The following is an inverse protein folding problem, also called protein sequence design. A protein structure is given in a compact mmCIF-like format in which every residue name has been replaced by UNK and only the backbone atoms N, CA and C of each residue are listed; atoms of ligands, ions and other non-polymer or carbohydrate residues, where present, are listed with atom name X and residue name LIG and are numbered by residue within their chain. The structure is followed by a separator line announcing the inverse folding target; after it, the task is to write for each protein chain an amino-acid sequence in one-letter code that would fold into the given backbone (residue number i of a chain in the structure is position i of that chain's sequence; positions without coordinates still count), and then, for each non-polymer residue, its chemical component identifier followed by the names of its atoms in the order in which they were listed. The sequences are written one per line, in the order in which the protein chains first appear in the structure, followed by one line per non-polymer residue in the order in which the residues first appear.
data_IF_038539071764
#
_entry.id   IF_038539071764
#
_cell.length_a   1.000
_cell.length_b   1.000
_cell.length_c   1.000
_cell.angle_alpha   90.00
_cell.angle_beta   90.00
_cell.angle_gamma   90.00
#
_symmetry.space_group_name_H-M   'P 1'
#
loop_
_entity.id
_entity.type
_entity.pdbx_description
1 polymer ?
#
# COMPACT_ATOMS: atom_id res chain seq x y z
N UNK A 1 -6.22 -12.01 -5.75
CA UNK A 1 -6.61 -11.29 -4.64
C UNK A 1 -5.63 -11.70 -3.48
N UNK A 2 -5.37 -13.25 -3.14
CA UNK A 2 -4.71 -13.86 -1.94
C UNK A 2 -3.62 -12.69 -1.70
N UNK A 3 -2.65 -12.66 -3.01
CA UNK A 3 -1.18 -12.05 -2.49
C UNK A 3 -1.13 -10.17 -1.80
N UNK A 4 -2.64 -9.60 -2.66
CA UNK A 4 -3.31 -8.41 -2.38
C UNK A 4 -3.41 -8.27 -0.53
N UNK A 5 -3.76 -9.45 -0.06
CA UNK A 5 -4.28 -9.17 1.41
C UNK A 5 -2.88 -9.89 2.24
N UNK A 6 -2.10 -10.75 1.55
CA UNK A 6 -0.43 -11.39 2.21
C UNK A 6 0.02 -10.31 2.24
N UNK A 7 -0.13 -9.03 1.46
CA UNK A 7 1.20 -7.57 1.40
C UNK A 7 1.59 -7.66 2.97
N UNK A 8 0.30 -7.52 3.58
CA UNK A 8 0.40 -6.46 5.19
C UNK A 8 0.93 -7.47 5.93
N UNK A 9 0.58 -8.63 5.81
CA UNK A 9 1.53 -9.50 6.33
C UNK A 9 3.36 -9.64 6.36
N UNK A 10 3.62 -9.52 5.15
CA UNK A 10 4.77 -9.81 4.83
C UNK A 10 5.82 -8.69 5.28
N UNK A 11 4.98 -7.50 5.12
CA UNK A 11 5.70 -5.90 5.59
C UNK A 11 5.70 -6.46 7.46
N UNK A 12 5.03 -7.33 7.65
CA UNK A 12 4.97 -7.76 9.47
C UNK A 12 5.73 -8.71 9.69
N UNK A 13 6.46 -9.43 8.72
CA UNK A 13 7.52 -10.28 8.76
C UNK A 13 6.90 -12.14 9.37
N UNK A 14 5.43 -12.18 9.48
CA UNK A 14 5.21 -13.62 9.15
C UNK A 14 5.56 -14.71 8.47
N UNK A 15 5.40 -16.14 8.78
CA UNK A 15 5.84 -16.85 7.78
C UNK A 15 4.99 -17.30 6.93
N UNK A 16 6.03 -17.59 5.18
CA UNK A 16 4.44 -17.68 3.73
C UNK A 16 3.43 -18.50 4.11
N UNK A 17 3.76 -19.42 5.09
CA UNK A 17 2.61 -20.98 5.52
C UNK A 17 1.67 -19.84 6.30
N UNK A 18 1.63 -19.63 7.27
CA UNK A 18 0.79 -18.37 8.56
C UNK A 18 0.26 -17.21 7.61
N UNK A 19 1.04 -16.50 6.92
CA UNK A 19 0.70 -15.33 5.67
C UNK A 19 -0.69 -15.78 4.87
N UNK A 20 -0.23 -17.09 4.37
CA UNK A 20 -1.31 -17.43 3.29
C UNK A 20 -2.86 -18.08 4.13
N UNK A 21 -2.77 -18.43 4.90
CA UNK A 21 -3.67 -19.20 6.08
C UNK A 21 -4.61 -17.81 6.52
N UNK A 22 -4.31 -16.90 7.14
CA UNK A 22 -4.36 -15.42 7.89
C UNK A 22 -5.19 -14.61 6.38
N UNK A 23 -4.52 -14.65 5.29
CA UNK A 23 -5.43 -13.93 3.65
C UNK A 23 -6.43 -14.66 3.85
N UNK A 24 -6.26 -16.18 3.57
CA UNK A 24 -7.54 -17.02 3.26
C UNK A 24 -8.53 -16.67 4.66
N UNK A 25 -8.23 -16.75 5.15
CA UNK A 25 -9.30 -16.67 6.55
C UNK A 25 -10.08 -14.92 6.59
N UNK A 26 -9.19 -14.13 6.18
CA UNK A 26 -9.71 -12.77 6.10
C UNK A 26 -10.59 -12.65 4.97
N UNK A 27 -10.44 -13.11 3.51
CA UNK A 27 -11.06 -13.09 2.22
C UNK A 27 -12.43 -13.65 2.52
N UNK A 28 -12.52 -15.05 3.51
CA UNK A 28 -13.74 -15.92 3.74
C UNK A 28 -14.73 -14.68 4.91
N UNK A 29 -14.04 -13.95 5.38
CA UNK A 29 -14.92 -13.41 6.71
C UNK A 29 -15.45 -12.31 5.93
N UNK A 30 -14.83 -11.38 4.66
CA UNK A 30 -15.65 -10.71 3.87
C UNK A 30 -16.55 -11.49 2.78
N UNK A 31 -16.72 -12.53 2.53
CA UNK A 31 -17.37 -13.31 1.59
C UNK A 31 -16.76 -13.39 0.39
N UNK A 32 -15.36 -13.37 0.23
CA UNK A 32 -14.56 -13.57 -0.72
C UNK A 32 -13.81 -14.82 -0.58
N UNK A 33 -13.97 -16.05 0.05
CA UNK A 33 -13.19 -17.47 -0.22
C UNK A 33 -13.46 -18.19 -1.20
N UNK A 34 -14.17 -18.14 -2.33
CA UNK A 34 -14.43 -18.44 -3.58
C UNK A 34 -14.05 -17.71 -4.49
N UNK A 35 -12.63 -16.59 -4.21
CA UNK A 35 -12.78 -16.27 -5.41
C UNK A 35 -10.99 -15.50 -5.23
N UNK A 36 -10.24 -16.25 -4.23
CA UNK A 36 -8.86 -16.03 -3.93
C UNK A 36 -7.91 -15.73 -4.80
N UNK A 37 -8.23 -16.75 -6.04
CA UNK A 37 -6.85 -16.61 -7.22
C UNK A 37 -7.65 -15.45 -8.43
N UNK A 38 -8.77 -14.98 -8.33
CA UNK A 38 -9.03 -13.45 -8.82
C UNK A 38 -8.16 -12.63 -9.02
N UNK A 39 -7.89 -12.02 -10.42
CA UNK A 39 -7.11 -10.78 -10.80
C UNK A 39 -7.60 -9.50 -9.99
N UNK A 40 -7.22 -8.31 -9.90
CA UNK A 40 -7.77 -7.35 -9.08
C UNK A 40 -8.93 -7.03 -10.36
N UNK A 41 -8.49 -6.70 -11.85
CA UNK A 41 -9.41 -6.41 -13.01
C UNK A 41 -10.62 -7.42 -13.46
N UNK A 42 -10.66 -8.29 -12.73
CA UNK A 42 -11.71 -9.47 -12.80
C UNK A 42 -13.02 -9.11 -11.43
N UNK A 43 -12.99 -8.33 -10.83
CA UNK A 43 -13.14 -7.56 -9.42
C UNK A 43 -14.35 -6.08 -9.79
N UNK A 44 -15.67 -6.54 -9.15
CA UNK A 44 -16.15 -5.45 -9.04
C UNK A 44 -15.64 -4.04 -7.89
N UNK A 45 -16.33 -3.42 -8.17
CA UNK A 45 -15.85 -1.92 -7.25
C UNK A 45 -16.02 -2.59 -5.50
N UNK A 46 -17.03 -2.89 -5.38
CA UNK A 46 -17.46 -3.83 -4.00
C UNK A 46 -16.73 -4.88 -3.32
N UNK A 47 -16.79 -5.76 -4.28
CA UNK A 47 -15.75 -6.67 -4.06
C UNK A 47 -14.02 -6.20 -4.05
N UNK A 48 -13.72 -5.25 -4.71
CA UNK A 48 -12.20 -4.86 -4.19
C UNK A 48 -12.33 -3.78 -3.01
N UNK A 49 -13.46 -3.35 -2.69
CA UNK A 49 -13.46 -2.83 -1.14
C UNK A 49 -13.60 -3.76 -0.12
N UNK A 50 -14.20 -4.95 -0.39
CA UNK A 50 -14.15 -5.77 0.30
C UNK A 50 -12.80 -6.56 0.76
N UNK A 51 -12.08 -6.69 -0.58
CA UNK A 51 -10.61 -6.75 -0.50
C UNK A 51 -9.59 -6.13 0.61
N UNK A 52 -10.13 -4.46 0.29
CA UNK A 52 -9.34 -3.78 1.09
C UNK A 52 -9.60 -3.72 2.38
N UNK A 53 -11.21 -4.46 2.85
CA UNK A 53 -11.24 -4.35 4.27
C UNK A 53 -10.86 -5.72 4.95
N UNK A 54 -10.55 -6.77 4.25
CA UNK A 54 -9.86 -7.79 4.36
C UNK A 54 -8.50 -7.46 4.62
N UNK A 55 -7.84 -7.19 3.68
CA UNK A 55 -6.48 -6.41 4.32
C UNK A 55 -5.83 -5.73 5.54
N UNK A 56 -7.08 -4.68 5.17
CA UNK A 56 -7.07 -4.07 7.10
C UNK A 56 -7.07 -4.72 8.10
N UNK A 57 -8.03 -5.80 8.48
CA UNK A 57 -7.91 -6.93 9.19
C UNK A 57 -7.23 -7.95 9.27
N UNK A 58 -6.43 -8.77 8.44
CA UNK A 58 -5.54 -9.39 8.57
C UNK A 58 -4.39 -9.61 9.29
N UNK A 59 -4.08 -8.58 9.91
CA UNK A 59 -3.15 -8.18 11.25
C UNK A 59 -3.93 -8.00 12.53
N UNK A 60 -5.26 -8.13 12.55
CA UNK A 60 -6.25 -8.38 13.66
C UNK A 60 -5.73 -7.15 14.08
N UNK A 61 -6.51 -5.83 13.91
CA UNK A 61 -6.15 -4.40 14.51
C UNK A 61 -7.33 -4.12 15.39
N UNK A 62 -7.05 -3.38 16.66
CA UNK A 62 -7.79 -3.12 18.05
C UNK A 62 -8.63 -2.12 16.85
N UNK A 63 -8.09 -1.30 15.85
CA UNK A 63 -8.48 0.43 15.39
C UNK A 63 -8.77 -0.09 13.78
N UNK A 64 -10.20 0.30 13.59
CA UNK A 64 -9.99 0.21 11.91
C UNK A 64 -10.29 1.51 11.56
N UNK A 65 -9.69 1.73 10.51
CA UNK A 65 -9.76 3.45 10.09
C UNK A 65 -10.46 3.06 8.52
N UNK A 66 -11.43 3.66 8.03
CA UNK A 66 -12.51 3.67 7.19
C UNK A 66 -12.53 5.23 6.47
N UNK A 67 -11.60 5.37 5.09
CA UNK A 67 -12.20 6.53 5.26
C UNK A 67 -12.73 6.76 3.53
N UNK A 68 -13.68 6.94 3.58
CA UNK A 68 -15.47 7.04 2.44
C UNK A 68 -15.18 6.02 1.94
N UNK A 69 -15.07 4.71 2.81
CA UNK A 69 -15.40 3.42 2.28
C UNK A 69 -16.69 3.11 1.37
N UNK A 70 -17.53 3.59 0.87
CA UNK A 70 -18.68 3.35 0.24
C UNK A 70 -18.36 5.09 -1.15
N UNK A 71 -17.64 5.06 -1.81
CA UNK A 71 -17.64 6.94 -2.49
C UNK A 71 -17.62 6.50 -3.51
N UNK A 72 -17.17 5.23 -3.58
CA UNK A 72 -17.39 4.93 -5.45
C UNK A 72 -18.25 3.74 -5.55
N UNK A 73 -18.95 3.58 -4.68
CA UNK A 73 -20.03 2.48 -4.93
C UNK A 73 -21.62 2.54 -5.24
N UNK A 74 -22.76 1.79 -5.30
CA UNK A 74 -23.59 1.82 -5.99
C UNK A 74 -24.18 1.71 -4.61
N UNK A 75 -25.51 2.35 -4.35
CA UNK A 75 -26.51 2.32 -3.21
C UNK A 75 -26.54 0.92 -2.14
N UNK A 76 -27.19 -0.16 -3.32
CA UNK A 76 -27.07 -1.41 -2.58
C UNK A 76 -25.78 -2.01 -1.93
N UNK A 77 -24.49 -1.81 -2.95
CA UNK A 77 -22.98 -2.17 -2.28
C UNK A 77 -22.50 -1.26 -1.48
N UNK A 78 -22.93 -0.09 -1.55
CA UNK A 78 -22.96 0.59 -0.19
C UNK A 78 -23.33 -0.24 1.09
N UNK A 79 -24.28 -0.35 1.27
CA UNK A 79 -25.24 -0.89 2.54
C UNK A 79 -24.85 -1.96 2.92
N UNK A 80 -24.32 -3.35 2.29
CA UNK A 80 -23.57 -4.79 2.16
C UNK A 80 -22.03 -4.16 2.78
N UNK A 81 -21.05 -3.22 2.53
CA UNK A 81 -20.49 -2.44 2.52
C UNK A 81 -20.36 -2.27 4.33
N UNK A 82 -21.12 -1.27 4.85
CA UNK A 82 -21.62 -0.62 5.79
C UNK A 82 -21.90 -2.06 6.80
N UNK A 83 -22.99 -3.28 6.51
CA UNK A 83 -23.29 -4.05 7.10
C UNK A 83 -22.14 -4.94 7.56
N UNK A 84 -21.03 -4.95 6.73
CA UNK A 84 -20.06 -5.65 6.69
C UNK A 84 -18.85 -5.09 8.12
N UNK A 85 -18.72 -3.36 7.98
CA UNK A 85 -18.07 -2.51 8.81
C UNK A 85 -18.77 -2.99 10.09
N UNK A 86 -20.04 -2.98 10.22
CA UNK A 86 -21.30 -3.07 11.67
C UNK A 86 -20.68 -4.14 12.19
N UNK A 87 -20.65 -5.22 11.28
CA UNK A 87 -20.06 -6.68 12.25
C UNK A 87 -18.62 -6.98 12.59
N UNK A 88 -17.68 -6.04 11.80
CA UNK A 88 -16.56 -5.63 12.37
C UNK A 88 -16.34 -4.90 13.51
N UNK A 89 -17.21 -4.15 13.83
CA UNK A 89 -17.09 -2.75 14.66
C UNK A 89 -18.03 -3.40 16.01
N UNK A 90 -17.59 -4.97 16.20
CA UNK A 90 -18.48 -5.70 17.31
C UNK A 90 -17.18 -6.17 18.18
N UNK A 91 -16.17 -6.27 17.57
CA UNK A 91 -14.82 -7.05 18.07
C UNK A 91 -13.96 -5.72 18.30
N UNK A 92 -13.91 -4.96 17.75
CA UNK A 92 -13.36 -4.01 17.18
C UNK A 92 -13.68 -2.02 17.43
N UNK A 93 -12.64 -1.15 17.29
CA UNK A 93 -13.08 0.15 16.87
C UNK A 93 -12.98 0.41 15.39
N UNK A 94 -14.04 0.82 15.27
CA UNK A 94 -14.40 1.05 13.59
C UNK A 94 -14.56 2.99 13.42
N UNK A 95 -13.21 3.82 12.86
CA UNK A 95 -13.35 4.93 12.55
C UNK A 95 -13.89 5.44 11.55
N UNK A 96 -14.94 6.08 10.78
CA UNK A 96 -15.04 5.92 9.76
C UNK A 96 -15.59 7.68 8.89
N UNK A 97 -14.68 8.04 8.52
CA UNK A 97 -14.93 9.17 7.56
C UNK A 97 -15.48 9.20 6.49
N UNK A 98 -17.07 10.13 6.33
CA UNK A 98 -17.48 9.93 5.42
C UNK A 98 -18.47 11.53 5.10
N UNK A 99 -18.59 11.42 4.24
CA UNK A 99 -19.70 12.96 3.40
C UNK A 99 -20.52 12.57 3.24
N UNK A 100 -21.16 11.55 3.48
CA UNK A 100 -22.52 10.46 3.60
C UNK A 100 -23.15 10.36 4.83
N UNK A 101 -24.30 11.65 5.27
CA UNK A 101 -24.98 11.98 6.71
C UNK A 101 -25.70 10.54 6.94
N UNK A 102 -26.40 10.42 5.80
CA UNK A 102 -27.42 9.06 5.88
C UNK A 102 -26.76 7.66 6.73
N UNK A 103 -25.91 7.48 6.10
CA UNK A 103 -24.93 6.44 6.12
C UNK A 103 -24.16 6.60 7.66
N UNK A 104 -24.02 7.47 7.93
CA UNK A 104 -23.44 8.42 9.46
C UNK A 104 -25.10 7.67 10.58
N UNK A 105 -25.55 8.70 10.36
CA UNK A 105 -27.08 8.37 11.41
C UNK A 105 -27.38 6.84 11.42
N UNK A 106 -27.65 6.08 10.40
CA UNK A 106 -27.58 4.78 10.17
C UNK A 106 -26.84 4.17 10.82
N UNK A 107 -25.79 3.64 10.58
CA UNK A 107 -24.41 2.78 10.73
C UNK A 107 -23.65 3.04 12.47
N UNK A 108 -23.30 4.52 12.41
CA UNK A 108 -22.41 4.77 14.04
C UNK A 108 -23.08 5.03 15.13
N UNK A 109 -22.40 5.05 15.86
CA UNK A 109 -22.51 5.17 17.36
C UNK A 109 -22.47 6.17 17.87
N UNK A 110 -21.00 7.03 17.16
CA UNK A 110 -20.91 8.51 17.84
C UNK A 110 -20.64 9.08 16.51
N UNK A 111 -21.26 10.34 16.21
CA UNK A 111 -20.75 11.25 15.28
C UNK A 111 -20.28 12.63 15.85
N UNK A 112 -18.91 12.67 14.97
CA UNK A 112 -18.19 14.17 15.23
C UNK A 112 -18.78 14.46 13.61
N UNK A 113 -19.11 16.16 13.79
CA UNK A 113 -19.14 16.67 12.79
C UNK A 113 -17.80 17.46 12.55
N UNK A 114 -17.56 17.63 11.40
CA UNK A 114 -15.87 18.62 11.41
C UNK A 114 -16.29 19.54 10.16
N UNK A 115 -15.49 20.71 10.48
CA UNK A 115 -16.31 21.94 9.57
C UNK A 115 -14.69 22.82 9.50
N UNK A 116 -13.87 23.06 8.46
CA UNK A 116 -12.83 23.74 8.36
C UNK A 116 -11.72 23.56 9.52
N UNK A 117 -11.96 21.89 9.31
CA UNK A 117 -10.70 21.73 10.40
C UNK A 117 -10.95 21.77 12.36
N UNK A 118 -12.35 22.35 12.53
CA UNK A 118 -13.15 22.34 14.05
C UNK A 118 -14.34 21.41 13.95
N UNK A 119 -14.32 21.12 15.41
CA UNK A 119 -15.16 20.18 15.24
C UNK A 119 -16.54 20.91 15.87
N UNK A 120 -17.85 21.16 15.17
CA UNK A 120 -18.74 21.97 15.40
C UNK A 120 -20.13 21.24 16.17
N UNK A 121 -20.36 19.68 16.33
CA UNK A 121 -21.09 19.12 16.54
C UNK A 121 -20.30 17.57 17.01
N UNK A 122 -20.98 17.31 18.19
CA UNK A 122 -20.35 15.40 18.87
C UNK A 122 -21.82 15.04 19.30
N UNK A 123 -22.39 13.75 18.80
CA UNK A 123 -23.73 13.35 19.35
C UNK A 123 -23.11 12.72 20.75
N UNK A 124 -22.23 12.11 21.31
CA UNK A 124 -21.65 11.96 22.37
C UNK A 124 -20.50 12.38 22.77
N UNK A 125 -20.15 13.44 23.24
CA UNK A 125 -18.95 13.44 23.52
C UNK A 125 -18.34 13.13 25.39
N UNK A 126 -17.49 13.45 24.77
CA UNK A 126 -16.45 12.34 25.59
C UNK A 126 -16.13 13.13 27.12
N UNK A 127 -16.76 13.03 28.34
CA UNK A 127 -16.67 13.48 29.73
C UNK A 127 -15.28 12.41 30.20
N UNK A 128 -14.42 12.82 30.49
CA UNK A 128 -13.12 12.09 31.36
C UNK A 128 -13.74 11.82 32.40
N UNK A 129 -13.84 10.58 32.47
CA UNK A 129 -13.66 9.66 34.07
C UNK A 129 -12.84 9.91 35.05
N UNK A 130 -12.72 10.02 35.88
CA UNK A 130 -11.43 10.06 36.88
C UNK A 130 -10.66 8.95 37.02
N UNK A 131 -9.48 9.26 36.39
CA UNK A 131 -8.09 8.68 35.69
C UNK A 131 -8.64 6.96 36.37
N UNK A 132 -9.06 6.66 35.69
CA UNK A 132 -8.85 5.05 35.41
C UNK A 132 -7.56 4.75 35.22
N UNK A 133 -6.99 3.77 35.72
CA UNK A 133 -5.41 3.21 35.56
C UNK A 133 -5.20 2.69 33.53
N UNK A 134 -4.37 3.58 33.32
CA UNK A 134 -3.67 3.05 32.14
C UNK A 134 -4.39 1.99 31.29
N UNK A 135 -4.90 1.47 30.47
CA UNK A 135 -5.10 0.24 30.11
C UNK A 135 -3.64 -0.19 29.59
N UNK A 136 -3.03 -1.34 29.74
CA UNK A 136 -1.74 -2.01 29.63
C UNK A 136 -2.13 -2.59 28.00
N UNK A 137 -1.23 -1.07 27.46
CA UNK A 137 -0.94 -1.65 26.11
C UNK A 137 -0.65 -2.60 25.58
N UNK A 138 -1.05 -3.64 24.86
CA UNK A 138 -0.51 -4.94 24.30
C UNK A 138 0.30 -4.32 23.78
N UNK A 139 1.88 -4.65 23.89
CA UNK A 139 2.68 -4.38 22.81
C UNK A 139 3.01 -5.73 21.82
N UNK A 140 2.39 -4.55 20.79
CA UNK A 140 1.98 -5.52 19.20
C UNK A 140 3.30 -4.82 19.14
N UNK A 141 4.07 -5.80 18.57
CA UNK A 141 6.15 -5.80 18.55
C UNK A 141 6.08 -4.50 17.73
N UNK A 142 7.13 -3.84 17.42
CA UNK A 142 7.14 -3.12 16.31
C UNK A 142 7.62 -4.01 15.47
N UNK A 143 6.63 -3.39 13.99
CA UNK A 143 7.07 -3.99 12.82
C UNK A 143 8.70 -3.72 12.08
N UNK A 144 9.24 -4.95 12.21
CA UNK A 144 10.46 -5.10 11.66
C UNK A 144 10.46 -5.95 10.50
N UNK A 145 10.42 -4.94 9.49
CA UNK A 145 11.06 -5.03 8.08
C UNK A 145 12.39 -5.57 8.19
N UNK A 146 12.49 -6.97 7.90
CA UNK A 146 14.04 -7.08 7.11
C UNK A 146 14.54 -6.86 6.29
N UNK A 147 15.72 -6.85 5.97
CA UNK A 147 16.42 -6.20 4.81
C UNK A 147 16.11 -7.28 4.05
N UNK A 148 16.36 -8.04 3.57
CA UNK A 148 15.93 -9.08 2.89
C UNK A 148 14.45 -9.01 2.10
N UNK A 149 13.28 -8.36 2.83
CA UNK A 149 11.99 -8.48 2.54
C UNK A 149 12.20 -7.00 1.87
N UNK A 150 12.77 -5.82 2.58
CA UNK A 150 12.96 -4.44 1.64
C UNK A 150 13.81 -4.70 0.01
N UNK A 151 14.86 -5.17 0.39
CA UNK A 151 15.09 -5.76 -0.68
C UNK A 151 14.33 -6.37 -2.17
N UNK A 152 13.55 -7.67 -1.86
CA UNK A 152 13.03 -8.50 -2.30
C UNK A 152 11.46 -8.16 -3.02
N UNK A 153 11.29 -6.72 -2.40
CA UNK A 153 10.00 -5.88 -2.56
C UNK A 153 10.35 -5.01 -3.53
N UNK A 154 11.31 -3.78 -3.37
CA UNK A 154 12.20 -3.27 -4.29
C UNK A 154 12.33 -3.93 -5.53
N UNK A 155 13.19 -4.81 -5.75
CA UNK A 155 13.00 -5.93 -7.24
C UNK A 155 11.81 -6.44 -7.79
N UNK A 156 11.14 -6.45 -7.19
CA UNK A 156 9.75 -7.13 -7.48
C UNK A 156 9.14 -5.91 -8.22
N UNK A 157 8.98 -4.67 -7.52
CA UNK A 157 8.59 -3.38 -8.07
C UNK A 157 9.06 -2.88 -9.51
N UNK A 158 10.62 -3.28 -9.14
CA UNK A 158 11.48 -3.08 -10.69
C UNK A 158 11.11 -3.86 -11.78
N UNK A 159 10.48 -5.28 -11.31
CA UNK A 159 10.41 -6.64 -11.99
C UNK A 159 8.83 -5.74 -12.38
N UNK A 160 7.75 -5.52 -12.29
CA UNK A 160 6.77 -5.25 -12.11
C UNK A 160 6.69 -4.00 -12.92
N UNK A 161 7.47 -2.89 -13.12
CA UNK A 161 7.41 -1.67 -13.72
C UNK A 161 8.45 -1.50 -14.64
N UNK A 162 8.15 -2.84 -15.83
CA UNK A 162 9.61 -3.36 -16.98
C UNK A 162 9.75 -1.73 -17.61
N UNK A 163 8.73 -1.31 -18.40
CA UNK A 163 8.85 -0.11 -19.26
C UNK A 163 9.44 0.83 -18.83
N UNK A 164 9.01 1.16 -17.41
CA UNK A 164 9.79 2.64 -16.53
C UNK A 164 11.08 2.60 -16.46
N UNK A 165 11.48 1.05 -15.97
CA UNK A 165 13.24 0.55 -15.27
C UNK A 165 13.90 0.85 -16.69
N UNK A 166 13.51 0.28 -18.32
CA UNK A 166 13.77 0.35 -19.14
C UNK A 166 14.38 1.62 -19.75
N UNK A 167 13.62 2.10 -19.99
CA UNK A 167 13.45 3.78 -20.16
C UNK A 167 14.38 4.27 -19.29
N UNK A 168 14.44 4.50 -18.13
CA UNK A 168 15.15 5.36 -17.47
C UNK A 168 16.71 4.78 -17.38
N UNK A 169 17.12 3.47 -17.54
CA UNK A 169 18.30 2.86 -17.68
C UNK A 169 19.12 3.30 -19.01
N UNK A 170 17.99 3.22 -20.56
CA UNK A 170 18.25 3.42 -21.75
C UNK A 170 18.41 5.08 -21.53
N UNK A 171 17.81 6.55 -21.01
CA UNK A 171 17.97 7.39 -20.68
C UNK A 171 19.57 7.77 -19.87
N UNK A 172 19.53 7.45 -19.09
CA UNK A 172 21.13 7.05 -18.43
C UNK A 172 22.43 6.68 -19.05
N UNK A 173 21.94 5.56 -19.62
CA UNK A 173 23.01 5.10 -20.44
C UNK A 173 23.55 6.03 -22.02
N UNK A 174 22.41 6.66 -22.51
CA UNK A 174 22.83 7.61 -23.68
C UNK A 174 23.94 8.88 -23.31
N UNK A 175 23.39 9.53 -21.58
CA UNK A 175 24.39 9.99 -21.22
C UNK A 175 26.58 9.89 -20.88
N UNK A 176 26.13 8.45 -20.63
CA UNK A 176 27.94 7.43 -20.67
C UNK A 176 27.93 7.16 -21.95
N UNK A 177 27.70 6.87 -22.87
CA UNK A 177 27.97 6.65 -24.38
C UNK A 177 28.68 7.71 -24.44
N UNK A 178 27.91 9.11 -24.56
CA UNK A 178 28.44 10.00 -25.60
C UNK A 178 29.38 10.26 -24.86
N UNK A 179 29.78 10.57 -23.61
CA UNK A 179 30.69 10.53 -23.04
C UNK A 179 32.24 9.73 -23.19
N UNK A 180 32.15 8.84 -23.42
CA UNK A 180 32.91 7.54 -23.29
C UNK A 180 33.74 7.72 -25.04
N UNK A 181 32.23 7.64 -25.95
CA UNK A 181 32.69 8.21 -27.38
C UNK A 181 34.17 9.66 -27.33
N UNK A 182 33.10 10.35 -27.17
CA UNK A 182 34.36 11.93 -26.99
C UNK A 182 35.36 11.27 -26.49
N UNK A 183 35.56 11.07 -25.36
CA UNK A 183 36.73 10.63 -25.05
C UNK A 183 37.96 9.79 -25.74
N UNK A 184 37.46 8.45 -26.40
CA UNK A 184 37.72 7.54 -27.21
C UNK A 184 37.85 7.75 -28.47
N UNK A 185 37.20 9.13 -28.85
CA UNK A 185 37.16 9.71 -30.11
C UNK A 185 38.78 10.83 -30.13
N UNK A 186 38.92 11.41 -28.47
CA UNK A 186 39.61 12.17 -28.02
C UNK A 186 40.90 11.47 -28.31
N UNK A 187 40.83 10.55 -27.72
CA UNK A 187 42.64 9.51 -27.44
C UNK A 187 42.91 9.21 -28.68
N UNK A 188 41.90 8.55 -29.38
CA UNK A 188 42.31 8.04 -30.99
C UNK A 188 42.71 9.19 -32.13
N UNK A 189 42.60 10.49 -31.82
CA UNK A 189 42.84 11.73 -32.76
C UNK A 189 44.51 11.79 -32.18
N UNK A 190 44.65 12.21 -30.66
CA UNK A 190 45.96 12.57 -30.21
C UNK A 190 46.80 11.20 -30.79
N UNK A 191 46.40 9.89 -30.67
CA UNK A 191 47.60 8.68 -30.81
C UNK A 191 47.98 8.80 -32.20
N UNK A 192 46.80 9.08 -33.18
CA UNK A 192 46.99 9.27 -34.68
C UNK A 192 48.14 10.41 -35.11
N UNK A 193 47.56 11.77 -34.21
CA UNK A 193 49.31 12.77 -34.74
C UNK A 193 50.08 12.90 -33.86
N UNK A 194 50.43 11.69 -32.74
CA UNK A 194 51.77 11.29 -32.24
C UNK A 194 52.13 10.43 -33.43
N UNK A 195 51.92 9.48 -34.00
CA UNK A 195 52.71 8.59 -34.70
C UNK A 195 52.58 9.62 -36.30
N UNK A 196 52.44 10.58 -36.73
CA UNK A 196 52.56 11.26 -37.14
C UNK A 196 53.73 11.95 -36.96
N UNK A 197 53.60 12.60 -36.54
CA UNK A 197 54.77 13.32 -35.88
C UNK A 197 56.08 12.79 -35.37
N UNK A 198 56.22 10.91 -34.86
CA UNK A 198 57.18 10.58 -34.87
C UNK A 198 57.57 10.15 -36.18
N UNK A 199 56.70 10.01 -37.47
CA UNK A 199 57.18 9.61 -38.88
C UNK A 199 57.69 10.84 -39.48
N UNK A 200 57.08 11.77 -38.91
CA UNK A 200 58.09 13.08 -39.92
C UNK A 200 59.12 13.90 -38.93
N UNK A 201 59.75 13.09 -37.66
CA UNK A 201 60.76 13.70 -37.21
C UNK A 201 62.10 12.30 -37.45
N UNK A 202 61.46 11.59 -37.98
CA UNK A 202 62.71 10.31 -38.21
C UNK A 202 62.95 10.20 -39.56
N UNK A 203 62.45 11.18 -40.86
CA UNK A 203 62.48 11.15 -41.94
C UNK A 203 63.47 12.49 -42.18
#
# INVERSE_FOLDING_TARGET
MLANVELALTISGVSRGERRQRAKQALEEVGLGNQLHKLPSQMSGGQMQRVAIARALVNDPDILLADEPTGALDSETSIQIMELLKRVAKDRLVVMVTHNPELAQRYSTRIVKLRDGKIIDDSDPYTPAPAEKPLEHRNLGKAKMSFGTSLALSFNNLRTKKGRTVLTAFAGSIGIIGIALILAFSHGVNGYITDIQRETMTS
#
